data_IF_054675109548
#
_entry.id   IF_054675109548
#
_cell.length_a   1.000
_cell.length_b   1.000
_cell.length_c   1.000
_cell.angle_alpha   90.00
_cell.angle_beta   90.00
_cell.angle_gamma   90.00
#
_symmetry.space_group_name_H-M   'P 1'
#
loop_
_entity.id
_entity.type
_entity.pdbx_description
1 polymer ?
#
# COMPACT_ATOMS: atom_id res chain seq x y z
N UNK A 1 -1.16 -10.19 6.72
CA UNK A 1 -1.79 -9.51 7.49
C UNK A 1 -1.69 -7.88 7.30
N UNK A 2 -2.15 -7.38 8.35
CA UNK A 2 -2.62 -5.92 8.41
C UNK A 2 -1.26 -5.62 9.47
N UNK A 3 -0.46 -5.40 9.25
CA UNK A 3 0.39 -4.67 10.51
C UNK A 3 0.16 -3.32 11.26
N UNK A 4 -0.17 -2.33 10.16
CA UNK A 4 0.04 -1.11 10.86
C UNK A 4 -1.21 -0.33 10.19
N UNK A 5 -1.78 0.56 11.05
CA UNK A 5 -2.89 1.26 10.80
C UNK A 5 -2.84 2.51 10.88
N UNK A 6 -2.62 3.86 10.62
CA UNK A 6 -2.33 5.38 11.34
C UNK A 6 -2.63 6.17 10.48
N UNK A 7 -3.67 7.47 11.27
CA UNK A 7 -3.84 8.55 10.82
C UNK A 7 -3.03 9.53 10.43
N UNK A 8 -2.90 9.84 9.39
CA UNK A 8 -2.30 11.43 9.21
C UNK A 8 -2.42 12.21 8.67
N UNK A 9 -2.42 13.87 8.32
CA UNK A 9 -2.71 14.96 7.58
C UNK A 9 -1.66 14.93 6.58
N UNK A 10 -1.68 14.80 5.22
CA UNK A 10 -0.63 15.14 4.47
C UNK A 10 -0.31 16.43 4.18
N UNK A 11 0.74 17.12 4.08
CA UNK A 11 1.35 18.15 3.78
C UNK A 11 1.20 18.01 1.54
N UNK A 12 1.47 19.30 1.24
CA UNK A 12 1.19 19.97 -0.25
C UNK A 12 2.04 18.89 -0.81
N UNK A 13 2.98 17.89 -0.71
CA UNK A 13 3.36 17.43 -1.55
C UNK A 13 3.36 15.73 -1.53
N UNK A 14 2.90 15.57 -0.28
CA UNK A 14 3.22 14.06 0.41
C UNK A 14 1.51 13.13 0.44
N UNK A 15 2.00 12.16 -0.13
CA UNK A 15 0.68 11.17 -0.67
C UNK A 15 -0.46 11.18 0.39
N UNK A 16 -1.72 11.25 0.14
CA UNK A 16 -3.06 11.20 1.03
C UNK A 16 -3.04 10.02 1.23
N UNK A 17 -2.62 8.90 0.20
CA UNK A 17 -2.36 7.37 1.24
C UNK A 17 -1.32 6.91 0.74
N UNK A 18 -0.26 6.87 1.90
CA UNK A 18 0.76 5.85 1.39
C UNK A 18 0.28 4.19 1.94
N UNK A 19 0.33 3.13 1.18
CA UNK A 19 0.12 1.72 1.17
C UNK A 19 1.55 1.25 1.24
N UNK A 20 2.23 0.10 2.25
CA UNK A 20 3.37 -0.56 2.04
C UNK A 20 3.17 -1.94 2.16
N UNK A 21 3.66 -2.30 0.94
CA UNK A 21 3.13 -3.89 1.41
C UNK A 21 4.70 -4.88 0.83
N UNK A 22 4.72 -5.40 2.26
CA UNK A 22 6.07 -5.62 2.71
C UNK A 22 6.45 -7.44 1.90
N UNK A 23 7.21 -7.61 1.53
CA UNK A 23 7.50 -9.09 1.15
C UNK A 23 8.24 -10.04 1.86
N UNK A 24 7.68 -10.45 2.26
CA UNK A 24 9.11 -11.52 3.47
C UNK A 24 9.09 -12.91 2.73
N UNK A 25 10.06 -13.74 3.11
CA UNK A 25 10.65 -14.81 2.68
C UNK A 25 9.70 -15.96 4.55
N UNK A 26 9.75 -16.59 4.00
CA UNK A 26 9.64 -18.00 5.16
C UNK A 26 9.85 -17.72 6.71
N UNK A 27 10.97 -17.44 6.78
CA UNK A 27 11.63 -17.31 8.02
C UNK A 27 11.39 -15.37 8.58
N UNK A 28 10.20 -15.50 7.98
CA UNK A 28 9.86 -13.51 8.30
C UNK A 28 11.14 -12.39 7.53
N UNK A 29 11.74 -12.28 7.71
CA UNK A 29 13.03 -11.34 6.83
C UNK A 29 12.36 -10.74 5.73
N UNK A 30 12.12 -9.53 5.88
CA UNK A 30 11.75 -9.00 4.42
C UNK A 30 13.07 -8.71 3.67
N UNK A 31 12.67 -9.37 2.22
CA UNK A 31 13.13 -9.00 0.93
C UNK A 31 13.04 -8.17 0.21
N UNK A 32 11.98 -6.78 0.03
CA UNK A 32 11.33 -6.33 -0.60
C UNK A 32 10.44 -5.44 -0.29
N UNK A 33 9.33 -4.32 -1.04
CA UNK A 33 8.50 -3.85 -0.69
C UNK A 33 7.91 -3.06 -2.00
N UNK A 34 6.48 -3.35 -1.91
CA UNK A 34 5.68 -2.75 -2.79
C UNK A 34 5.47 -1.07 -1.75
N UNK A 35 5.66 -0.20 -2.96
CA UNK A 35 4.88 1.26 -2.06
C UNK A 35 3.53 1.63 -3.18
N UNK A 36 2.61 2.05 -2.49
CA UNK A 36 1.45 2.53 -3.33
C UNK A 36 1.11 4.29 -2.61
N UNK A 37 1.71 5.17 -3.77
CA UNK A 37 1.67 6.19 -3.60
C UNK A 37 0.05 7.15 -3.62
N UNK A 38 -0.92 7.33 -3.20
CA UNK A 38 -2.07 7.79 -3.38
C UNK A 38 -2.17 9.46 -3.64
N UNK A 39 -1.76 10.01 -4.84
CA UNK A 39 -1.98 11.41 -5.18
C UNK A 39 -3.69 12.02 -5.47
N UNK A 40 -3.50 13.21 -5.20
CA UNK A 40 -5.00 13.50 -5.94
C UNK A 40 -5.63 13.21 -7.21
N UNK A 41 -4.22 12.80 -7.97
CA UNK A 41 -4.51 13.01 -9.23
C UNK A 41 -4.28 11.50 -9.77
N UNK A 42 -3.07 11.36 -9.41
CA UNK A 42 -2.47 10.10 -9.65
C UNK A 42 -1.89 8.87 -8.48
N UNK A 43 -1.95 7.98 -8.99
CA UNK A 43 -1.09 6.67 -7.91
C UNK A 43 -0.03 6.75 -8.68
N UNK A 44 1.13 6.26 -8.18
CA UNK A 44 2.30 6.01 -8.23
C UNK A 44 2.83 4.53 -7.49
N UNK A 45 3.24 3.67 -8.40
CA UNK A 45 3.67 2.48 -7.76
C UNK A 45 5.00 2.07 -7.53
N UNK A 46 5.61 1.78 -7.07
CA UNK A 46 6.91 1.59 -6.79
C UNK A 46 7.51 0.26 -6.07
N UNK A 47 8.33 -0.36 -6.24
CA UNK A 47 8.66 -1.79 -6.14
C UNK A 47 10.45 -1.20 -5.57
N UNK A 48 11.13 -2.21 -4.24
CA UNK A 48 12.37 -1.94 -3.86
C UNK A 48 12.80 -2.81 -2.98
N UNK A 49 14.21 -3.83 -3.25
CA UNK A 49 14.27 -4.96 -2.99
C UNK A 49 15.93 -4.46 -1.69
N UNK A 50 16.11 -5.28 -1.15
CA UNK A 50 17.41 -5.11 -0.02
C UNK A 50 18.74 -5.01 -0.42
N UNK A 51 18.79 -4.63 -1.98
CA UNK A 51 19.89 -4.23 -2.95
C UNK A 51 20.31 -2.82 -2.70
N UNK A 52 20.12 -2.04 -2.16
CA UNK A 52 20.14 -0.44 -1.87
C UNK A 52 20.26 0.28 -3.20
N UNK A 53 19.39 -0.26 -4.67
CA UNK A 53 19.72 0.07 -5.75
C UNK A 53 18.41 1.83 -5.59
N UNK A 54 17.91 1.56 -4.98
CA UNK A 54 16.68 2.77 -5.04
C UNK A 54 15.38 1.72 -5.40
N UNK A 55 14.34 2.55 -5.62
CA UNK A 55 12.93 1.74 -5.94
C UNK A 55 12.70 2.08 -7.51
N UNK A 56 12.21 0.65 -8.00
CA UNK A 56 11.71 0.82 -9.60
C UNK A 56 10.46 1.24 -9.58
N UNK A 57 10.04 2.16 -10.75
CA UNK A 57 9.10 2.66 -11.09
C UNK A 57 8.13 1.67 -11.61
N UNK A 58 7.16 1.04 -10.93
CA UNK A 58 6.43 -0.23 -11.18
C UNK A 58 5.11 0.66 -12.67
N UNK A 59 4.96 1.73 -11.74
CA UNK A 59 3.40 2.08 -12.73
C UNK A 59 3.13 3.43 -12.19
N UNK A 60 2.45 4.41 -13.42
CA UNK A 60 1.84 5.64 -12.90
C UNK A 60 0.54 5.54 -13.41
N UNK A 61 -1.02 5.54 -12.60
CA UNK A 61 -1.91 5.75 -13.17
C UNK A 61 -3.12 6.75 -12.35
N UNK A 62 -4.29 7.17 -13.39
CA UNK A 62 -4.83 8.10 -12.71
C UNK A 62 -5.47 7.55 -11.54
N UNK A 63 -5.92 8.78 -10.01
CA UNK A 63 -6.21 8.77 -9.08
C UNK A 63 -7.57 7.71 -9.02
N UNK A 64 -7.76 6.80 -8.42
CA UNK A 64 -8.82 6.13 -8.73
C UNK A 64 -8.60 4.89 -7.24
N UNK A 65 -9.65 4.82 -6.39
CA UNK A 65 -9.43 3.94 -5.28
C UNK A 65 -9.71 2.73 -5.75
N UNK A 66 -10.48 2.25 -6.83
CA UNK A 66 -10.67 0.80 -7.16
C UNK A 66 -9.21 0.66 -7.97
N UNK A 67 -8.48 1.21 -8.77
CA UNK A 67 -7.49 0.89 -9.12
C UNK A 67 -6.74 0.94 -8.45
N UNK A 68 -6.38 1.21 -6.92
CA UNK A 68 -5.70 1.15 -5.93
C UNK A 68 -5.85 -0.02 -5.43
N UNK A 69 -7.08 -0.64 -5.20
CA UNK A 69 -7.61 -1.81 -4.38
C UNK A 69 -6.78 -2.89 -5.50
N UNK A 70 -7.35 -2.88 -6.92
CA UNK A 70 -6.65 -4.08 -7.69
C UNK A 70 -5.66 -4.08 -8.03
N UNK A 71 -4.62 -2.93 -7.81
CA UNK A 71 -3.10 -2.79 -7.65
C UNK A 71 -2.65 -3.60 -6.31
N UNK A 72 -3.16 -2.96 -5.48
CA UNK A 72 -2.87 -3.76 -3.79
C UNK A 72 -3.01 -5.37 -4.24
N UNK A 73 -4.29 -5.79 -4.50
CA UNK A 73 -4.34 -7.09 -3.99
C UNK A 73 -4.04 -7.65 -5.56
N UNK A 74 -2.74 -7.50 -6.45
CA UNK A 74 -2.46 -7.93 -7.57
C UNK A 74 -1.12 -8.53 -6.95
N UNK A 75 -0.60 -7.61 -6.10
CA UNK A 75 0.45 -7.88 -5.42
C UNK A 75 0.80 -8.25 -3.87
N UNK A 76 -0.24 -8.26 -3.61
CA UNK A 76 -0.50 -8.53 -2.02
C UNK A 76 -0.87 -9.90 -1.99
N UNK A 77 0.00 -11.17 -0.98
CA UNK A 77 -0.36 -12.31 0.02
C UNK A 77 -0.94 -12.21 0.99
N UNK A 78 -1.84 -12.48 1.61
CA UNK A 78 -2.51 -12.43 2.84
C UNK A 78 -1.77 -13.08 3.44
N UNK A 79 -1.39 -14.27 3.38
CA UNK A 79 -0.78 -15.42 4.01
C UNK A 79 0.54 -15.05 4.65
N UNK A 80 1.51 -14.18 3.50
CA UNK A 80 2.81 -14.45 3.96
C UNK A 80 3.31 -12.92 3.60
N UNK A 81 2.62 -11.94 3.36
CA UNK A 81 3.07 -10.41 3.24
C UNK A 81 2.56 -9.74 4.38
N UNK A 82 3.21 -8.55 5.23
CA UNK A 82 2.70 -7.68 5.83
C UNK A 82 2.15 -5.99 5.18
N UNK A 83 1.27 -5.47 5.29
CA UNK A 83 0.29 -4.16 5.00
C UNK A 83 0.89 -3.53 5.66
N UNK A 84 1.16 -2.17 5.83
CA UNK A 84 1.01 -1.17 6.70
C UNK A 84 0.49 0.11 5.73
N UNK A 85 -0.08 0.87 6.55
CA UNK A 85 -1.42 2.13 5.74
C UNK A 85 -0.98 3.24 6.41
N UNK A 86 -0.61 4.00 5.85
CA UNK A 86 -0.77 5.54 6.81
C UNK A 86 -1.32 6.24 5.72
N UNK A 87 -2.25 7.24 6.02
CA UNK A 87 -3.08 8.83 5.25
C UNK A 87 -4.23 8.95 6.36
N UNK A 88 -4.70 9.77 5.35
CA UNK A 88 -6.07 10.33 6.03
C UNK A 88 -7.34 9.76 6.13
N UNK A 89 -7.23 9.74 7.41
CA UNK A 89 -8.44 9.31 7.98
C UNK A 89 -9.99 8.28 6.87
N UNK A 90 -10.55 8.91 6.18
CA UNK A 90 -11.65 8.82 5.40
C UNK A 90 -10.76 7.65 4.01
N UNK A 91 -10.74 8.25 3.60
CA UNK A 91 -9.67 7.15 2.29
C UNK A 91 -8.79 6.07 3.36
N UNK A 92 -8.00 6.13 4.26
CA UNK A 92 -7.67 4.83 4.79
C UNK A 92 -8.47 3.93 5.24
N UNK A 93 -9.93 4.39 6.13
CA UNK A 93 -11.07 3.57 6.68
C UNK A 93 -11.38 3.12 5.22
N UNK A 94 -11.40 3.42 4.05
CA UNK A 94 -12.25 3.28 3.10
C UNK A 94 -11.20 2.29 2.18
N UNK A 95 -10.27 1.98 2.45
CA UNK A 95 -9.14 1.32 1.58
C UNK A 95 -9.04 0.01 2.79
N UNK A 96 -9.24 0.22 4.28
CA UNK A 96 -8.68 -1.12 5.41
C UNK A 96 -10.71 -2.07 4.89
N UNK A 97 -12.02 -1.47 4.58
CA UNK A 97 -12.76 -2.16 4.76
C UNK A 97 -12.59 -2.51 3.09
N UNK A 98 -11.99 -2.12 2.07
CA UNK A 98 -11.91 -2.83 0.69
C UNK A 98 -11.01 -3.78 0.63
N UNK A 99 -10.16 -3.86 1.29
CA UNK A 99 -9.17 -5.12 1.59
C UNK A 99 -9.31 -6.15 2.55
N UNK A 100 -9.79 -6.02 3.78
CA UNK A 100 -10.45 -6.74 4.86
C UNK A 100 -11.54 -6.24 5.04
N UNK A 101 -12.33 -6.91 4.21
CA UNK A 101 -14.10 -6.87 4.14
C UNK A 101 -14.47 -7.31 6.00
N UNK A 102 -15.01 -6.70 6.68
CA UNK A 102 -15.56 -7.62 7.43
C UNK A 102 -16.68 -8.65 7.10
N UNK A 103 -16.03 -9.70 7.96
CA UNK A 103 -17.35 -11.03 7.75
C UNK A 103 -18.41 -10.43 8.22
N UNK A 104 -19.14 -10.09 7.87
CA UNK A 104 -20.48 -9.46 8.39
C UNK A 104 -21.24 -11.13 8.88
N UNK A 105 -21.00 -11.09 10.60
CA UNK A 105 -21.93 -12.23 10.99
C UNK A 105 -23.15 -12.00 11.24
#
# INVERSE_FOLDING_TARGET
>A
MLKYAEYTRHSLTEPILNVIVYKKVEDGKIIGAFRFLYYKNNIIILYEDDSYKGADLIEVSDASLNKLIESIRRFYDEENDDMSLIGEKALLDEVVRKIYPDEEE
#
